data_IF_639520857244
#
_entry.id   IF_639520857244
#
_cell.length_a   1.000
_cell.length_b   1.000
_cell.length_c   1.000
_cell.angle_alpha   90.00
_cell.angle_beta   90.00
_cell.angle_gamma   90.00
#
_symmetry.space_group_name_H-M   'P 1'
#
loop_
_entity.id
_entity.type
_entity.pdbx_description
1 polymer ?
#
# COMPACT_ATOMS: atom_id res chain seq x y z
N UNK A 1 2.77 -66.43 -20.27
CA UNK A 1 3.98 -66.15 -19.62
C UNK A 1 4.26 -64.93 -19.92
N UNK A 2 5.12 -64.52 -21.05
CA UNK A 2 5.96 -63.32 -21.52
C UNK A 2 5.07 -62.09 -21.61
N UNK A 3 3.61 -62.60 -22.37
CA UNK A 3 2.86 -61.29 -22.70
C UNK A 3 2.31 -60.25 -21.38
N UNK A 4 2.15 -61.47 -19.99
CA UNK A 4 1.68 -61.09 -19.39
C UNK A 4 2.45 -60.04 -18.64
N UNK A 5 4.34 -60.47 -18.30
CA UNK A 5 4.54 -59.70 -17.84
C UNK A 5 4.77 -58.37 -18.18
N UNK A 6 4.66 -58.66 -19.84
CA UNK A 6 5.33 -57.18 -20.52
C UNK A 6 3.72 -56.10 -20.05
N UNK A 7 2.62 -56.32 -19.97
CA UNK A 7 1.45 -55.73 -19.52
C UNK A 7 1.56 -55.54 -17.74
N UNK A 8 1.87 -56.24 -17.62
CA UNK A 8 2.05 -55.82 -15.74
C UNK A 8 3.26 -54.69 -15.38
N UNK A 9 4.00 -54.81 -16.59
CA UNK A 9 5.22 -53.71 -16.61
C UNK A 9 4.76 -52.72 -17.48
N UNK A 10 4.13 -52.69 -18.29
CA UNK A 10 3.20 -51.19 -18.58
C UNK A 10 2.18 -50.77 -17.67
N UNK A 11 1.52 -51.57 -17.13
CA UNK A 11 0.53 -51.40 -16.13
C UNK A 11 1.40 -50.26 -14.36
N UNK A 12 2.75 -51.06 -14.21
CA UNK A 12 3.39 -50.45 -13.50
C UNK A 12 4.23 -49.28 -13.90
N UNK A 13 4.17 -48.90 -15.08
CA UNK A 13 4.87 -47.83 -15.71
C UNK A 13 4.33 -46.52 -16.10
N UNK A 14 2.61 -47.16 -16.41
CA UNK A 14 1.50 -45.77 -16.45
C UNK A 14 1.01 -45.55 -14.97
N UNK A 15 1.13 -46.12 -14.04
CA UNK A 15 0.96 -45.93 -12.66
C UNK A 15 2.06 -44.69 -12.06
N UNK A 16 3.34 -45.33 -11.90
CA UNK A 16 4.46 -44.49 -11.99
C UNK A 16 4.80 -42.74 -12.54
N UNK A 17 3.98 -42.76 -13.69
CA UNK A 17 4.03 -41.38 -14.99
C UNK A 17 2.82 -40.52 -13.97
N UNK A 18 1.48 -41.67 -13.89
CA UNK A 18 0.45 -40.76 -13.27
C UNK A 18 0.47 -40.34 -11.77
N UNK A 19 1.74 -41.39 -10.70
CA UNK A 19 2.24 -40.55 -9.33
C UNK A 19 2.99 -39.16 -9.59
N UNK A 20 3.78 -39.11 -10.62
CA UNK A 20 4.67 -38.10 -10.56
C UNK A 20 3.83 -37.12 -11.14
N UNK A 21 3.36 -37.47 -11.99
CA UNK A 21 2.25 -36.12 -12.12
C UNK A 21 1.50 -35.31 -11.40
N UNK A 22 0.68 -36.10 -10.27
CA UNK A 22 0.14 -35.90 -8.86
C UNK A 22 1.01 -35.13 -8.03
N UNK A 23 2.03 -35.72 -8.04
CA UNK A 23 3.02 -34.70 -7.33
C UNK A 23 3.56 -33.91 -7.77
N UNK A 24 3.61 -33.67 -8.91
CA UNK A 24 4.09 -32.41 -9.53
C UNK A 24 2.69 -31.24 -9.20
N UNK A 25 2.16 -31.76 -9.33
CA UNK A 25 0.63 -31.31 -9.27
C UNK A 25 0.56 -30.35 -7.64
N UNK A 26 0.56 -31.17 -6.76
CA UNK A 26 0.55 -30.58 -5.22
C UNK A 26 1.90 -29.57 -5.33
N UNK A 27 3.38 -30.19 -5.40
CA UNK A 27 4.01 -29.13 -5.63
C UNK A 27 3.93 -28.02 -5.90
N UNK A 28 3.21 -27.66 -7.34
CA UNK A 28 2.79 -26.32 -8.26
C UNK A 28 1.22 -25.77 -7.60
N UNK A 29 0.87 -26.62 -6.59
CA UNK A 29 -0.28 -25.45 -5.74
C UNK A 29 -0.15 -24.02 -5.20
N UNK A 30 0.94 -23.55 -4.84
CA UNK A 30 1.18 -22.28 -3.99
C UNK A 30 1.34 -21.52 -5.44
N UNK A 31 2.00 -21.84 -6.70
CA UNK A 31 1.85 -21.26 -8.08
C UNK A 31 0.25 -20.98 -8.34
N UNK A 32 -0.47 -22.10 -8.72
CA UNK A 32 -1.93 -22.07 -9.16
C UNK A 32 -2.42 -20.89 -8.17
N UNK A 33 -2.40 -21.17 -6.93
CA UNK A 33 -3.15 -20.27 -5.77
C UNK A 33 -2.91 -18.50 -6.18
N UNK A 34 -1.51 -18.12 -6.76
CA UNK A 34 -1.20 -17.21 -6.56
C UNK A 34 -1.41 -16.62 -8.20
N UNK A 35 -1.46 -17.23 -9.57
CA UNK A 35 -1.93 -16.76 -10.71
C UNK A 35 -3.35 -16.88 -10.31
N UNK A 36 -4.18 -17.91 -10.11
CA UNK A 36 -5.67 -17.69 -9.62
C UNK A 36 -6.26 -16.49 -8.74
N UNK A 37 -5.09 -15.72 -8.29
CA UNK A 37 -5.59 -14.35 -7.43
C UNK A 37 -5.05 -12.66 -8.01
N UNK A 38 -4.50 -13.38 -9.14
CA UNK A 38 -4.03 -12.04 -10.07
C UNK A 38 -2.83 -11.20 -9.20
N UNK A 39 -2.04 -12.45 -8.56
CA UNK A 39 -1.30 -11.39 -7.32
C UNK A 39 -0.17 -10.89 -8.05
N UNK A 40 0.50 -9.82 -7.91
CA UNK A 40 1.86 -8.58 -8.74
C UNK A 40 2.59 -9.45 -8.48
N UNK A 41 3.46 -9.85 -7.81
CA UNK A 41 4.57 -10.62 -7.60
C UNK A 41 4.05 -12.27 -8.21
N UNK A 42 3.60 -12.77 -8.97
CA UNK A 42 3.10 -13.71 -9.31
C UNK A 42 3.84 -14.60 -9.71
N UNK A 43 4.87 -14.04 -10.28
CA UNK A 43 6.12 -14.72 -11.72
C UNK A 43 7.13 -14.83 -10.22
N UNK A 44 7.54 -13.99 -9.40
CA UNK A 44 8.77 -14.14 -8.13
C UNK A 44 7.80 -15.43 -7.43
N UNK A 45 6.75 -15.49 -6.97
CA UNK A 45 6.63 -16.89 -6.22
C UNK A 45 6.58 -18.34 -7.14
N UNK A 46 6.17 -17.85 -8.33
CA UNK A 46 6.77 -19.33 -9.30
C UNK A 46 7.90 -19.51 -9.06
N UNK A 47 9.33 -18.63 -9.21
CA UNK A 47 10.22 -18.49 -9.03
C UNK A 47 11.06 -19.46 -7.88
N UNK A 48 10.29 -19.01 -6.87
CA UNK A 48 10.75 -19.21 -5.19
C UNK A 48 9.82 -20.45 -5.20
N UNK A 49 8.55 -20.87 -5.83
CA UNK A 49 8.06 -22.50 -5.80
C UNK A 49 9.53 -23.62 -6.34
N UNK A 50 9.52 -22.91 -7.55
CA UNK A 50 10.36 -23.69 -8.62
C UNK A 50 12.01 -24.20 -7.94
N UNK A 51 12.40 -22.83 -7.37
CA UNK A 51 14.12 -23.16 -6.38
C UNK A 51 13.71 -23.66 -5.19
N UNK A 52 12.89 -23.41 -4.29
CA UNK A 52 12.98 -24.21 -2.88
C UNK A 52 11.38 -24.78 -2.84
N UNK A 53 10.76 -24.81 -4.04
CA UNK A 53 9.44 -25.96 -3.57
C UNK A 53 9.42 -27.40 -3.41
N UNK A 54 10.98 -27.92 -3.52
CA UNK A 54 11.32 -29.25 -3.05
C UNK A 54 11.30 -29.37 -1.76
N UNK A 55 11.52 -28.22 -1.11
CA UNK A 55 11.40 -28.13 0.24
C UNK A 55 10.25 -27.90 0.77
N UNK A 56 10.11 -28.43 2.17
CA UNK A 56 8.15 -28.56 2.81
C UNK A 56 8.61 -26.95 3.33
N UNK A 57 9.75 -26.00 3.91
CA UNK A 57 9.60 -25.03 4.07
C UNK A 57 9.85 -24.00 3.27
N UNK A 58 10.70 -24.49 1.61
CA UNK A 58 10.06 -23.23 0.82
C UNK A 58 8.88 -23.43 0.45
N UNK A 59 7.98 -24.39 -0.13
CA UNK A 59 7.17 -24.71 -0.27
C UNK A 59 6.11 -24.13 0.17
N UNK A 60 5.78 -23.96 1.85
CA UNK A 60 4.84 -23.43 2.66
C UNK A 60 5.19 -21.73 3.12
N UNK A 61 6.66 -21.61 2.52
CA UNK A 61 7.00 -20.12 2.43
C UNK A 61 6.48 -19.69 1.49
N UNK A 62 6.17 -19.98 0.00
CA UNK A 62 5.81 -19.91 -1.09
C UNK A 62 3.95 -19.89 -1.03
N UNK A 63 3.31 -20.34 -0.38
CA UNK A 63 2.25 -20.49 0.11
C UNK A 63 1.61 -19.25 0.94
N UNK A 64 2.42 -19.33 2.04
CA UNK A 64 1.84 -18.16 2.74
C UNK A 64 2.13 -16.43 1.95
N UNK A 65 3.23 -16.93 1.07
CA UNK A 65 3.40 -15.65 0.53
C UNK A 65 2.22 -15.37 -0.89
N UNK A 66 1.75 -16.38 -1.55
CA UNK A 66 1.01 -16.53 -2.39
C UNK A 66 -0.91 -15.57 -1.62
N UNK A 67 -0.59 -16.49 -0.66
CA UNK A 67 -1.81 -15.92 0.30
C UNK A 67 -1.75 -14.45 1.23
N UNK A 68 -0.45 -14.10 1.16
CA UNK A 68 0.12 -12.55 1.61
C UNK A 68 -0.15 -11.55 0.66
N UNK A 69 -1.78 -10.91 0.46
CA UNK A 69 -1.98 -9.74 -0.58
C UNK A 69 -1.62 -8.64 0.42
N UNK A 70 -0.27 -7.71 0.03
CA UNK A 70 0.24 -6.91 0.72
C UNK A 70 -0.96 -5.91 -0.29
N UNK A 71 -1.71 -4.94 0.30
CA UNK A 71 -2.10 -4.25 -0.15
C UNK A 71 -1.18 -2.98 0.36
N UNK A 72 0.23 -2.27 0.04
CA UNK A 72 0.83 -1.50 -0.26
C UNK A 72 0.48 -0.72 -1.54
N UNK A 73 -0.11 0.57 -1.61
CA UNK A 73 -0.49 1.55 -2.17
C UNK A 73 0.60 2.43 -1.84
N UNK A 74 1.96 2.70 -2.63
CA UNK A 74 2.85 3.57 -1.89
C UNK A 74 2.34 5.00 -2.30
N UNK A 75 1.25 5.47 -2.54
CA UNK A 75 0.34 6.65 -2.75
C UNK A 75 -0.62 6.05 -1.26
N UNK A 76 -0.18 6.95 -0.49
CA UNK A 76 -1.05 6.75 0.44
C UNK A 76 -2.18 7.93 0.45
N UNK A 77 -3.27 8.25 -0.61
CA UNK A 77 -4.10 8.84 -0.99
C UNK A 77 -5.31 8.83 0.34
N UNK A 78 -4.86 10.04 1.15
CA UNK A 78 -6.08 10.20 2.28
C UNK A 78 -7.71 9.68 2.21
N UNK A 79 -7.82 9.35 2.76
CA UNK A 79 -9.34 9.28 3.75
C UNK A 79 -9.93 10.69 3.91
N UNK A 80 -10.87 10.90 2.78
CA UNK A 80 -11.18 12.46 3.08
C UNK A 80 -11.52 13.01 4.74
N UNK A 81 -10.59 13.74 4.93
CA UNK A 81 -11.60 15.10 6.04
C UNK A 81 -12.52 15.04 6.88
N UNK A 82 -13.08 13.70 7.33
CA UNK A 82 -13.92 13.05 8.85
C UNK A 82 -13.05 11.67 9.14
N UNK A 83 -12.84 11.76 10.44
CA UNK A 83 -11.74 10.82 11.18
C UNK A 83 -12.15 9.78 11.37
N UNK A 84 -13.64 9.48 10.86
CA UNK A 84 -14.19 7.61 10.83
C UNK A 84 -14.48 7.12 9.33
N UNK A 85 -13.25 6.48 9.57
CA UNK A 85 -13.47 5.29 8.38
C UNK A 85 -13.80 4.56 8.65
N UNK A 86 -15.43 4.03 8.63
CA UNK A 86 -16.16 2.98 9.07
C UNK A 86 -16.60 1.98 7.54
N UNK A 87 -16.44 2.63 6.31
CA UNK A 87 -16.59 2.08 5.44
C UNK A 87 -15.64 2.34 4.45
N UNK A 88 -14.53 1.59 3.78
CA UNK A 88 -13.89 1.12 3.00
C UNK A 88 -14.39 1.33 1.54
N UNK A 89 -14.15 2.61 0.88
CA UNK A 89 -14.92 2.83 -0.63
C UNK A 89 -16.41 3.51 -0.67
N UNK A 90 -16.39 4.54 0.21
CA UNK A 90 -16.97 6.05 0.11
C UNK A 90 -16.63 6.82 -1.17
N UNK A 91 -16.84 6.81 -2.05
CA UNK A 91 -16.65 7.91 -3.16
C UNK A 91 -17.60 9.22 -3.32
N UNK A 92 -17.52 9.69 -2.33
CA UNK A 92 -18.77 10.94 -2.02
C UNK A 92 -17.78 11.79 -2.74
N UNK A 93 -18.03 12.31 -3.80
CA UNK A 93 -17.70 14.07 -4.61
C UNK A 93 -18.62 15.06 -4.17
N UNK A 94 -17.91 15.10 -2.61
CA UNK A 94 -18.17 16.78 -2.22
C UNK A 94 -18.14 17.58 -3.33
N UNK A 95 -18.76 18.24 -3.76
CA UNK A 95 -19.16 19.47 -4.63
C UNK A 95 -18.85 20.81 -3.58
N UNK A 96 -17.89 20.95 -3.67
CA UNK A 96 -17.60 22.60 -2.82
C UNK A 96 -17.86 23.93 -3.31
N UNK A 97 -19.70 23.92 -3.28
CA UNK A 97 -19.91 25.16 -3.46
C UNK A 97 -19.58 26.47 -3.14
N UNK A 98 -18.90 27.23 -3.66
CA UNK A 98 -18.63 28.29 -3.46
C UNK A 98 -19.88 29.53 -2.39
N UNK A 99 -19.75 29.34 -1.19
CA UNK A 99 -21.07 30.45 -0.83
C UNK A 99 -20.17 31.78 -0.77
N UNK A 100 -20.31 32.24 -1.40
CA UNK A 100 -20.28 33.93 -1.58
C UNK A 100 -21.45 34.11 -0.83
N UNK A 101 -21.03 35.11 -0.22
CA UNK A 101 -22.03 35.89 1.25
C UNK A 101 -22.59 35.36 2.53
N UNK A 102 -21.55 35.78 3.61
CA UNK A 102 -22.45 36.36 4.67
C UNK A 102 -21.45 36.94 5.89
N UNK A 103 -21.42 38.74 5.56
CA UNK A 103 -21.75 39.33 6.71
C UNK A 103 -22.14 38.94 7.23
N UNK A 104 -21.93 38.89 8.94
CA UNK A 104 -22.64 39.20 10.04
C UNK A 104 -21.50 39.35 10.97
N UNK A 105 -22.12 40.51 11.45
CA UNK A 105 -21.46 40.72 12.60
C UNK A 105 -21.81 40.15 14.53
N UNK A 106 -21.27 40.31 15.22
CA UNK A 106 -21.59 41.00 17.02
C UNK A 106 -21.87 39.17 17.84
N UNK A 107 -21.32 39.37 18.97
CA UNK A 107 -21.73 38.43 19.75
C UNK A 107 -20.80 37.75 20.66
N UNK A 108 -20.07 38.45 21.76
CA UNK A 108 -19.40 37.75 22.99
C UNK A 108 -20.56 37.97 23.89
N UNK A 109 -20.75 36.80 24.73
CA UNK A 109 -20.12 36.67 25.94
C UNK A 109 -20.03 35.25 26.83
N UNK A 110 -19.54 35.18 28.05
CA UNK A 110 -19.50 34.02 28.98
C UNK A 110 -18.04 32.49 29.11
N UNK A 111 -17.59 32.84 29.61
CA UNK A 111 -16.40 32.43 30.30
C UNK A 111 -17.15 30.89 30.64
N UNK A 112 -17.03 29.94 30.67
CA UNK A 112 -16.91 28.47 31.27
C UNK A 112 -15.35 27.65 31.63
N UNK A 113 -14.63 28.08 33.17
CA UNK A 113 -13.60 27.63 33.54
C UNK A 113 -14.02 26.10 33.82
N UNK A 114 -13.25 25.12 33.10
CA UNK A 114 -13.51 24.27 32.81
C UNK A 114 -11.31 23.82 32.65
N UNK A 115 -11.09 23.49 33.53
CA UNK A 115 -9.54 22.64 33.72
C UNK A 115 -10.09 21.43 33.36
N UNK A 116 -9.73 21.35 31.89
CA UNK A 116 -9.19 20.02 31.37
C UNK A 116 -7.75 20.33 31.14
N UNK A 117 -7.09 19.25 31.57
CA UNK A 117 -5.22 19.10 31.62
C UNK A 117 -5.26 18.83 29.85
N UNK A 118 -5.04 19.82 29.02
CA UNK A 118 -4.35 19.71 27.58
C UNK A 118 -2.91 18.87 28.24
N UNK A 119 -2.68 17.68 28.18
CA UNK A 119 -1.34 16.99 27.44
C UNK A 119 -0.70 17.34 26.18
N UNK A 120 0.16 18.62 26.61
CA UNK A 120 0.69 18.54 25.51
C UNK A 120 0.85 17.71 24.51
N UNK A 121 0.86 17.52 23.18
CA UNK A 121 1.51 16.37 22.35
C UNK A 121 2.72 16.98 22.03
N UNK A 122 3.98 15.52 22.54
CA UNK A 122 4.79 15.42 22.49
C UNK A 122 5.75 16.30 21.22
N UNK A 123 6.26 17.14 21.14
CA UNK A 123 7.27 17.62 20.18
C UNK A 123 8.02 16.52 18.95
N UNK A 124 7.50 15.03 19.17
CA UNK A 124 8.41 14.32 18.44
C UNK A 124 6.92 14.05 17.24
N UNK A 125 5.59 14.23 17.71
CA UNK A 125 4.88 13.88 16.51
C UNK A 125 4.43 14.67 15.73
N UNK A 126 4.30 16.27 16.29
CA UNK A 126 4.15 17.39 15.47
C UNK A 126 5.27 17.43 14.81
N UNK A 127 6.86 17.00 14.97
CA UNK A 127 7.69 17.41 13.90
C UNK A 127 8.06 16.70 12.87
N UNK A 128 7.30 15.31 13.11
CA UNK A 128 6.98 14.19 11.91
C UNK A 128 5.79 15.05 11.27
N UNK A 129 4.72 15.04 11.66
CA UNK A 129 3.67 15.47 10.77
C UNK A 129 4.14 16.75 9.88
N UNK A 130 4.94 17.67 10.56
CA UNK A 130 5.32 19.10 10.45
C UNK A 130 6.49 18.79 8.95
N UNK A 131 7.17 18.03 8.75
CA UNK A 131 8.42 17.14 8.08
C UNK A 131 7.04 16.54 6.71
N UNK A 132 6.08 15.75 7.25
CA UNK A 132 5.43 15.04 5.93
C UNK A 132 4.40 16.28 5.28
N UNK A 133 4.04 17.57 5.81
CA UNK A 133 3.50 18.45 5.24
C UNK A 133 4.13 19.25 4.33
N UNK A 134 5.74 19.46 4.58
CA UNK A 134 6.62 19.94 3.87
C UNK A 134 7.30 19.37 2.80
N UNK A 135 7.18 17.99 2.72
CA UNK A 135 7.44 17.10 1.57
C UNK A 135 6.26 17.52 0.25
N UNK A 136 4.89 17.01 0.91
CA UNK A 136 3.57 17.48 -0.05
C UNK A 136 3.80 18.98 -0.33
N UNK A 137 4.54 19.88 -0.11
CA UNK A 137 3.95 21.34 -0.71
C UNK A 137 4.98 21.38 -1.48
N UNK A 138 6.45 20.67 -1.44
CA UNK A 138 7.36 20.60 -2.20
C UNK A 138 6.92 19.98 -3.43
N UNK A 139 6.29 18.78 -3.67
CA UNK A 139 5.81 18.22 -4.43
C UNK A 139 4.42 19.24 -5.13
N UNK A 140 3.43 20.05 -4.62
CA UNK A 140 2.74 20.76 -5.23
C UNK A 140 3.42 21.98 -5.67
N UNK A 141 4.23 22.44 -5.15
CA UNK A 141 5.24 23.87 -5.76
C UNK A 141 5.36 23.74 -7.23
N UNK A 142 6.64 21.75 -7.46
CA UNK A 142 7.01 21.54 -8.53
C UNK A 142 6.12 21.25 -9.60
N UNK A 143 4.65 20.46 -9.34
CA UNK A 143 3.26 20.60 -9.71
C UNK A 143 3.06 22.02 -11.03
N UNK A 144 2.91 22.71 -10.11
CA UNK A 144 2.75 24.05 -10.19
C UNK A 144 3.90 25.11 -11.32
N UNK A 145 5.02 24.21 -11.09
CA UNK A 145 5.97 25.07 -12.14
C UNK A 145 6.22 24.14 -13.18
N UNK A 146 5.84 22.70 -13.07
CA UNK A 146 5.43 21.96 -14.20
C UNK A 146 4.33 22.53 -15.53
N UNK A 147 3.36 23.19 -14.49
CA UNK A 147 2.14 23.31 -15.21
C UNK A 147 2.46 24.92 -16.14
N UNK A 148 3.69 25.60 -15.68
CA UNK A 148 3.67 26.91 -15.89
C UNK A 148 3.13 27.86 -15.29
N UNK A 149 2.39 27.87 -14.16
CA UNK A 149 1.49 28.44 -13.09
C UNK A 149 2.37 29.40 -12.07
N UNK A 150 3.59 29.27 -12.09
CA UNK A 150 4.56 30.01 -11.24
C UNK A 150 6.01 30.51 -12.26
N UNK A 151 6.51 31.27 -12.18
CA UNK A 151 7.58 31.22 -13.01
C UNK A 151 9.27 30.87 -11.95
N UNK A 152 10.38 30.65 -12.83
CA UNK A 152 11.38 30.05 -12.18
C UNK A 152 12.17 30.76 -10.92
N UNK A 153 11.63 32.02 -10.73
CA UNK A 153 11.91 33.37 -10.01
C UNK A 153 10.83 32.96 -8.48
N UNK A 154 9.60 33.27 -8.83
CA UNK A 154 8.89 32.71 -7.89
C UNK A 154 9.20 31.25 -6.93
N UNK A 155 9.02 30.16 -7.87
CA UNK A 155 9.16 28.88 -7.59
C UNK A 155 10.78 28.97 -6.43
N UNK A 156 11.77 29.70 -6.94
CA UNK A 156 13.18 29.72 -5.95
C UNK A 156 12.78 30.34 -4.33
N UNK A 157 11.48 31.35 -4.63
CA UNK A 157 11.46 32.14 -3.66
C UNK A 157 10.79 31.46 -2.63
N UNK A 158 9.79 30.74 -3.40
CA UNK A 158 8.67 29.86 -2.61
C UNK A 158 9.30 28.42 -2.27
N UNK A 159 10.46 27.49 -2.80
CA UNK A 159 11.33 26.64 -2.55
C UNK A 159 12.07 26.97 -0.98
N UNK A 160 12.18 28.20 -0.64
CA UNK A 160 13.30 28.54 -0.16
C UNK A 160 12.36 27.68 1.85
N UNK A 161 11.83 29.06 2.04
CA UNK A 161 11.20 28.94 3.04
C UNK A 161 11.19 27.15 3.87
N UNK A 162 10.07 26.34 3.00
CA UNK A 162 9.92 25.19 2.90
C UNK A 162 11.27 24.56 3.30
N UNK A 163 12.20 24.30 2.58
CA UNK A 163 13.24 23.78 2.70
C UNK A 163 14.13 24.05 4.40
N UNK A 164 13.84 25.50 4.15
CA UNK A 164 14.71 25.99 6.03
C UNK A 164 13.45 25.36 7.20
N UNK A 165 12.39 24.74 6.55
CA UNK A 165 11.34 24.10 8.00
C UNK A 165 11.69 22.90 8.03
N UNK A 166 12.11 22.26 6.68
CA UNK A 166 12.52 20.69 6.80
C UNK A 166 13.49 20.59 7.54
N UNK A 167 14.44 21.31 7.04
CA UNK A 167 16.13 21.07 7.67
C UNK A 167 15.89 21.55 9.40
N UNK A 168 15.32 22.36 10.00
CA UNK A 168 15.25 22.54 11.13
C UNK A 168 14.33 21.87 11.79
N UNK A 169 13.63 21.05 11.09
CA UNK A 169 12.48 19.54 11.70
C UNK A 169 13.67 18.43 12.00
N UNK A 170 14.49 18.41 11.39
CA UNK A 170 15.15 17.01 11.02
C UNK A 170 16.81 17.21 11.60
N UNK A 171 16.89 18.25 12.42
CA UNK A 171 18.01 18.47 14.06
C UNK A 171 17.26 18.20 14.91
#
# INVERSE_FOLDING_TARGET
>A
MAAQDAFDSLLITLAFIVLILVILLVVFIPTIVAFRREHPDRWLIFVVNLAFGGTVVGWVAALVWALHYAHISEEGSNGGESGINLFINDPVAVRVEPDFHQNVSVGLPAVNDGMSSIQTPSSTTKAKAQNQDAIAALHRLNTLFESGAITADEYTALRTPILNRYINATE
#
